data_IF_081239233173
#
_entry.id   IF_081239233173
#
_cell.length_a   1.000
_cell.length_b   1.000
_cell.length_c   1.000
_cell.angle_alpha   90.00
_cell.angle_beta   90.00
_cell.angle_gamma   90.00
#
_symmetry.space_group_name_H-M   'P 1'
#
loop_
_entity.id
_entity.type
_entity.pdbx_description
1 polymer ?
#
# COMPACT_ATOMS: atom_id res chain seq x y z
N UNK A 1 19.94 -11.18 -7.55
CA UNK A 1 19.99 -9.85 -6.61
C UNK A 1 18.97 -10.31 -5.44
N UNK A 2 19.06 -10.09 -4.16
CA UNK A 2 18.32 -10.45 -3.07
C UNK A 2 18.11 -9.79 -2.03
N UNK A 3 16.80 -9.07 -1.93
CA UNK A 3 15.69 -8.36 -0.87
C UNK A 3 15.32 -8.63 -0.24
N UNK A 4 15.50 -8.49 0.93
CA UNK A 4 14.91 -8.81 2.30
C UNK A 4 13.60 -7.61 2.79
N UNK A 5 12.39 -8.24 2.85
CA UNK A 5 11.72 -7.30 3.91
C UNK A 5 11.32 -7.48 4.99
N UNK A 6 11.70 -6.31 5.74
CA UNK A 6 11.12 -6.37 7.42
C UNK A 6 9.71 -6.69 7.52
N UNK A 7 9.70 -7.41 8.69
CA UNK A 7 8.48 -8.16 9.49
C UNK A 7 7.16 -7.38 9.67
N UNK A 8 7.79 -6.01 9.69
CA UNK A 8 6.97 -4.76 10.01
C UNK A 8 6.30 -4.32 8.23
N UNK A 9 7.28 -4.02 7.51
CA UNK A 9 6.79 -4.28 5.62
C UNK A 9 5.70 -5.14 5.71
N UNK A 10 6.22 -6.23 5.41
CA UNK A 10 5.46 -7.59 5.27
C UNK A 10 3.81 -7.66 6.22
N UNK A 11 4.15 -7.08 7.39
CA UNK A 11 2.53 -7.04 8.01
C UNK A 11 1.62 -5.60 7.47
N UNK A 12 2.27 -4.95 7.14
CA UNK A 12 1.77 -3.68 6.52
C UNK A 12 0.84 -4.25 4.89
N UNK A 13 1.67 -4.52 4.19
CA UNK A 13 1.35 -5.42 2.90
C UNK A 13 0.40 -6.36 3.44
N UNK A 14 0.14 -7.05 4.46
CA UNK A 14 -0.77 -8.01 4.54
C UNK A 14 -1.92 -7.52 4.92
N UNK A 15 -2.12 -6.47 5.95
CA UNK A 15 -2.86 -6.01 6.28
C UNK A 15 -4.16 -5.08 5.24
N UNK A 16 -2.89 -4.07 4.68
CA UNK A 16 -3.50 -3.52 3.06
C UNK A 16 -4.16 -4.50 2.10
N UNK A 17 -3.39 -5.87 1.96
CA UNK A 17 -4.29 -7.21 1.40
C UNK A 17 -5.31 -7.27 1.31
N UNK A 18 -5.48 -7.34 2.72
CA UNK A 18 -6.57 -8.01 3.34
C UNK A 18 -7.68 -6.98 2.97
N UNK A 19 -7.48 -5.63 3.60
CA UNK A 19 -8.54 -4.29 3.10
C UNK A 19 -8.48 -4.30 1.82
N UNK A 20 -7.30 -4.72 0.65
CA UNK A 20 -8.19 -4.73 -0.39
C UNK A 20 -8.93 -5.59 -0.82
N UNK A 21 -8.47 -6.97 -0.64
CA UNK A 21 -9.92 -7.62 -1.19
C UNK A 21 -11.14 -7.56 -0.70
N UNK A 22 -11.22 -6.90 0.49
CA UNK A 22 -12.79 -6.45 1.36
C UNK A 22 -13.20 -5.45 0.70
N UNK A 23 -12.53 -4.65 -0.18
CA UNK A 23 -12.90 -3.29 -0.56
C UNK A 23 -13.10 -3.45 -1.80
N UNK A 24 -12.54 -4.26 -2.25
CA UNK A 24 -12.31 -3.81 -4.13
C UNK A 24 -11.35 -3.28 -4.47
N UNK A 25 -10.35 -2.35 -3.89
CA UNK A 25 -9.65 -1.76 -3.91
C UNK A 25 -8.37 -1.36 -3.73
N UNK A 26 -7.01 -1.51 -4.62
CA UNK A 26 -5.67 -1.81 -4.41
C UNK A 26 -5.02 -0.42 -4.17
N UNK A 27 -5.35 0.48 -4.44
CA UNK A 27 -4.49 1.53 -4.87
C UNK A 27 -3.92 1.97 -3.20
N UNK A 28 -4.15 1.83 -2.25
CA UNK A 28 -3.66 1.78 -1.22
C UNK A 28 -2.18 1.04 -0.68
N UNK A 29 -3.11 -0.37 -0.94
CA UNK A 29 -2.00 -1.81 -1.11
C UNK A 29 -0.71 -1.74 -1.79
N UNK A 30 -0.94 -0.89 -2.93
CA UNK A 30 0.06 -0.84 -3.79
C UNK A 30 1.20 0.17 -3.62
N UNK A 31 0.72 1.38 -2.98
CA UNK A 31 1.65 2.28 -2.28
C UNK A 31 2.25 1.75 -0.96
N UNK A 32 1.61 0.87 -0.47
CA UNK A 32 2.65 0.11 0.89
C UNK A 32 3.43 -0.85 0.29
N UNK A 33 3.28 -1.49 -0.76
CA UNK A 33 3.92 -2.58 -1.92
C UNK A 33 5.06 -1.79 -2.04
N UNK A 34 4.98 -0.53 -2.72
CA UNK A 34 6.11 0.28 -3.53
C UNK A 34 6.83 0.54 -2.11
N UNK A 35 6.35 1.30 -0.87
CA UNK A 35 7.18 1.64 0.18
C UNK A 35 7.85 1.03 0.91
N UNK A 36 7.40 -0.60 0.68
CA UNK A 36 8.44 -1.56 1.48
C UNK A 36 9.66 -1.70 0.94
N UNK A 37 9.58 -1.04 -0.46
CA UNK A 37 11.39 -1.29 -0.69
C UNK A 37 11.80 0.41 -1.05
N UNK A 38 13.19 0.13 -1.01
CA UNK A 38 14.33 1.27 -0.53
C UNK A 38 13.83 1.69 -2.01
N UNK A 39 14.65 2.88 -2.11
CA UNK A 39 14.45 3.99 -3.46
C UNK A 39 15.59 2.90 -4.12
N UNK A 40 17.01 2.52 -3.27
CA UNK A 40 18.24 1.69 -4.36
C UNK A 40 17.46 0.94 -4.69
N UNK A 41 16.63 -0.16 -4.53
CA UNK A 41 15.59 -1.48 -4.54
C UNK A 41 15.31 -1.17 -5.79
N UNK A 42 14.15 -0.42 -5.59
CA UNK A 42 13.36 0.07 -6.94
C UNK A 42 14.23 0.41 -8.17
N UNK A 43 15.18 1.54 -8.23
CA UNK A 43 15.84 1.40 -9.08
C UNK A 43 16.75 1.05 -9.63
N UNK A 44 17.42 -0.26 -9.25
CA UNK A 44 17.54 -1.70 -9.52
C UNK A 44 16.47 -2.77 -10.01
N UNK A 45 15.60 -2.19 -9.47
CA UNK A 45 14.20 -3.12 -10.00
C UNK A 45 14.14 -2.53 -11.48
N UNK A 46 13.93 -1.45 -11.32
CA UNK A 46 13.79 -0.52 -12.97
C UNK A 46 14.50 -0.72 -13.91
N UNK A 47 16.11 -0.79 -13.09
CA UNK A 47 16.61 -1.40 -14.64
C UNK A 47 16.78 -2.32 -15.06
N UNK A 48 16.23 -3.20 -14.19
CA UNK A 48 16.02 -4.73 -14.90
C UNK A 48 14.98 -4.78 -15.86
N UNK A 49 13.86 -4.20 -15.22
CA UNK A 49 12.68 -4.30 -15.91
C UNK A 49 13.01 -3.91 -17.68
N UNK A 50 12.33 -4.79 -18.47
CA UNK A 50 12.47 -4.09 -20.03
C UNK A 50 11.57 -3.23 -20.41
N UNK A 51 10.77 -2.38 -19.47
CA UNK A 51 9.87 -1.83 -19.92
C UNK A 51 9.30 -1.11 -18.72
N UNK A 52 8.79 0.03 -18.28
CA UNK A 52 8.13 0.46 -17.28
C UNK A 52 8.87 0.73 -16.20
N UNK A 53 8.11 1.68 -15.28
CA UNK A 53 8.78 2.28 -13.62
C UNK A 53 7.79 0.99 -12.94
N UNK A 54 8.41 1.13 -11.64
CA UNK A 54 8.32 -0.29 -10.79
C UNK A 54 6.92 -0.26 -10.52
N UNK A 55 5.84 0.91 -10.30
CA UNK A 55 4.52 1.64 -10.24
C UNK A 55 3.78 0.78 -11.07
N UNK A 56 4.16 0.53 -12.14
CA UNK A 56 3.46 0.37 -13.83
C UNK A 56 3.60 -1.20 -13.50
N UNK A 57 4.71 -1.96 -13.04
CA UNK A 57 5.19 -2.97 -12.58
C UNK A 57 4.01 -3.40 -11.66
N UNK A 58 3.96 -3.08 -10.68
CA UNK A 58 2.91 -3.19 -9.52
C UNK A 58 1.71 -3.29 -9.84
N UNK A 59 1.32 -2.63 -10.61
CA UNK A 59 -0.18 -2.08 -11.05
C UNK A 59 -0.81 -3.43 -12.48
N UNK A 60 0.16 -3.91 -13.02
CA UNK A 60 0.26 -5.37 -13.66
C UNK A 60 0.12 -6.15 -12.75
N UNK A 61 0.75 -6.74 -11.67
CA UNK A 61 1.03 -7.36 -10.67
C UNK A 61 -0.73 -7.31 -9.94
N UNK A 62 -1.11 -6.50 -9.48
CA UNK A 62 -2.18 -6.06 -8.50
C UNK A 62 -3.57 -6.46 -9.70
N UNK A 63 -3.38 -5.88 -11.10
CA UNK A 63 -4.46 -6.65 -11.95
C UNK A 63 -4.71 -7.99 -12.09
N UNK A 64 -3.35 -8.74 -12.58
CA UNK A 64 -3.21 -10.58 -11.99
C UNK A 64 -4.04 -11.10 -11.21
N UNK A 65 -3.91 -10.27 -9.54
CA UNK A 65 -4.11 -10.79 -8.53
C UNK A 65 -5.26 -10.97 -8.37
N UNK A 66 -6.18 -9.87 -8.61
CA UNK A 66 -7.84 -9.53 -8.71
C UNK A 66 -8.28 -9.56 -7.24
N UNK A 67 -7.32 -9.38 -6.08
CA UNK A 67 -8.08 -9.40 -5.05
C UNK A 67 -8.13 -11.10 -4.26
N UNK A 68 -7.79 -12.07 -4.55
CA UNK A 68 -8.12 -13.42 -3.98
C UNK A 68 -7.72 -13.49 -2.53
N UNK A 69 -6.35 -14.04 -2.13
CA UNK A 69 -6.32 -14.61 -1.41
C UNK A 69 -4.64 -13.51 -1.33
N UNK A 70 -4.33 -13.36 0.44
CA UNK A 70 -2.88 -12.27 0.22
C UNK A 70 -1.95 -13.54 0.19
N UNK A 71 -1.84 -14.38 0.18
CA UNK A 71 -0.67 -15.35 0.14
C UNK A 71 -0.14 -15.55 -1.75
N UNK A 72 -1.38 -15.33 -2.17
CA UNK A 72 -1.31 -15.36 -4.11
C UNK A 72 -0.55 -14.44 -4.28
N UNK A 73 -0.87 -13.36 -3.80
CA UNK A 73 -0.29 -11.97 -4.08
C UNK A 73 1.74 -11.69 -3.68
N UNK A 74 2.13 -12.41 -2.97
CA UNK A 74 3.23 -12.96 -2.15
C UNK A 74 3.83 -13.38 -3.57
N UNK A 75 3.37 -14.94 -3.86
CA UNK A 75 3.99 -15.50 -4.70
C UNK A 75 4.08 -15.19 -6.22
N UNK A 76 2.93 -14.29 -6.69
CA UNK A 76 2.94 -13.54 -7.99
C UNK A 76 4.04 -12.40 -7.68
N UNK A 77 4.45 -11.68 -6.59
CA UNK A 77 5.33 -10.89 -6.77
C UNK A 77 7.20 -11.22 -6.39
N UNK A 78 7.03 -12.81 -5.64
CA UNK A 78 8.04 -13.59 -5.75
C UNK A 78 8.39 -14.44 -7.26
N UNK A 79 7.09 -14.54 -7.68
CA UNK A 79 7.52 -15.41 -9.34
C UNK A 79 7.98 -14.00 -10.39
N UNK A 80 7.44 -12.86 -10.36
CA UNK A 80 8.07 -11.90 -11.35
C UNK A 80 9.28 -10.96 -10.82
N UNK A 81 9.64 -11.05 -9.58
CA UNK A 81 10.83 -10.49 -9.71
C UNK A 81 11.71 -11.74 -9.71
N UNK A 82 11.25 -12.79 -9.57
CA UNK A 82 11.99 -14.06 -9.61
C UNK A 82 12.68 -13.94 -11.08
N UNK A 83 11.89 -13.99 -12.59
CA UNK A 83 12.07 -13.56 -13.39
C UNK A 83 12.97 -12.84 -13.41
N UNK A 84 13.06 -11.50 -12.79
CA UNK A 84 13.93 -10.64 -13.04
C UNK A 84 15.49 -10.90 -12.33
N UNK A 85 15.30 -11.91 -12.04
CA UNK A 85 16.52 -12.77 -11.36
C UNK A 85 16.97 -11.82 -10.01
N UNK A 86 16.09 -11.17 -9.10
CA UNK A 86 15.42 -10.80 -7.69
C UNK A 86 14.90 -11.77 -6.60
N UNK A 87 15.60 -12.22 -5.94
CA UNK A 87 15.20 -13.27 -4.86
C UNK A 87 15.11 -12.04 -3.41
N UNK A 88 13.47 -12.68 -3.42
CA UNK A 88 12.60 -11.98 -2.36
C UNK A 88 12.71 -13.23 -1.38
N UNK A 89 13.24 -12.25 -0.11
CA UNK A 89 12.79 -12.27 1.30
C UNK A 89 12.43 -11.64 2.23
N UNK A 90 11.23 -12.70 3.76
CA UNK A 90 11.00 -12.01 4.19
C UNK A 90 11.55 -12.08 6.18
N UNK A 91 11.90 -11.27 6.33
CA UNK A 91 12.57 -10.91 7.76
C UNK A 91 11.34 -11.60 8.94
N UNK A 92 11.49 -12.72 9.09
CA UNK A 92 10.44 -13.26 10.22
C UNK A 92 10.12 -14.34 9.89
N UNK A 93 9.70 -14.30 8.34
CA UNK A 93 9.81 -16.14 8.02
C UNK A 93 11.06 -17.25 8.57
N UNK A 94 11.19 -17.30 9.51
CA UNK A 94 11.38 -18.40 10.20
C UNK A 94 11.08 -19.71 9.19
N UNK A 95 11.54 -19.75 7.95
CA UNK A 95 11.52 -21.29 7.79
C UNK A 95 9.43 -21.60 7.76
N UNK A 96 9.09 -21.27 6.62
CA UNK A 96 8.13 -22.50 6.06
C UNK A 96 8.76 -22.72 5.60
N UNK A 97 8.93 -24.20 5.23
CA UNK A 97 9.68 -25.24 4.78
C UNK A 97 9.72 -25.85 5.77
N UNK A 98 7.87 -26.76 6.04
CA UNK A 98 7.74 -27.87 6.36
C UNK A 98 8.75 -28.55 7.47
N UNK A 99 8.89 -28.12 8.89
CA UNK A 99 8.44 -28.79 9.98
C UNK A 99 8.47 -27.91 11.07
N UNK A 100 7.31 -28.44 12.10
CA UNK A 100 7.02 -28.04 13.71
C UNK A 100 7.57 -27.24 14.29
N UNK A 101 7.00 -26.16 14.92
CA UNK A 101 6.77 -25.43 16.16
C UNK A 101 7.55 -24.14 16.72
N UNK A 102 6.47 -23.69 17.05
CA UNK A 102 6.83 -22.61 18.06
C UNK A 102 7.35 -21.22 18.11
N UNK A 103 6.41 -20.30 18.25
CA UNK A 103 6.54 -19.30 19.25
C UNK A 103 7.62 -18.56 19.82
N UNK A 104 8.08 -17.35 19.52
CA UNK A 104 8.11 -16.20 20.32
C UNK A 104 8.64 -14.61 19.72
N UNK A 105 7.01 -13.99 20.41
CA UNK A 105 7.35 -13.05 20.98
C UNK A 105 8.54 -11.89 20.12
N UNK A 106 7.66 -10.62 19.29
CA UNK A 106 8.83 -9.66 19.62
C UNK A 106 7.53 -8.40 19.97
N UNK A 107 7.25 -7.90 21.65
CA UNK A 107 6.89 -6.66 21.55
C UNK A 107 7.65 -5.50 20.96
N UNK A 108 7.27 -5.11 20.23
CA UNK A 108 7.53 -3.40 19.72
C UNK A 108 6.30 -2.37 19.53
N UNK A 109 6.02 -2.10 20.83
CA UNK A 109 5.00 -0.32 21.04
C UNK A 109 6.02 0.45 20.00
N UNK A 110 5.07 0.73 19.22
CA UNK A 110 5.84 1.92 18.85
C UNK A 110 4.72 3.13 17.53
N UNK A 111 3.52 4.12 18.39
CA UNK A 111 3.12 5.42 18.53
C UNK A 111 2.31 5.36 17.23
N UNK A 112 0.49 4.71 17.42
CA UNK A 112 -0.19 5.37 16.85
C UNK A 112 -0.91 6.77 17.65
N UNK A 113 0.23 7.96 17.45
CA UNK A 113 -0.61 9.26 17.58
C UNK A 113 -1.45 9.22 17.20
N UNK A 114 -2.91 8.86 17.44
CA UNK A 114 -4.25 9.02 17.09
C UNK A 114 -4.70 10.32 18.43
N UNK A 115 -4.23 11.87 17.82
CA UNK A 115 -4.59 12.62 18.51
C UNK A 115 -6.00 13.03 17.51
N UNK A 116 -6.95 12.22 17.88
CA UNK A 116 -8.35 12.82 17.36
C UNK A 116 -8.87 13.79 18.60
N UNK A 117 -8.83 15.07 19.01
CA UNK A 117 -9.03 15.85 19.70
C UNK A 117 -10.26 16.32 19.31
N UNK A 118 -11.54 15.66 19.26
CA UNK A 118 -12.97 16.35 19.02
C UNK A 118 -13.28 16.81 20.59
N UNK A 119 -13.21 18.37 20.81
CA UNK A 119 -13.90 18.96 21.21
C UNK A 119 -14.98 20.01 20.49
N UNK A 120 -16.25 19.87 20.03
CA UNK A 120 -17.53 20.38 20.21
C UNK A 120 -17.84 21.75 20.59
N UNK A 121 -18.34 22.60 19.40
CA UNK A 121 -19.54 23.40 19.82
C UNK A 121 -18.68 24.86 20.40
N UNK A 122 -19.22 25.29 19.26
CA UNK A 122 -20.02 27.08 19.27
C UNK A 122 -20.57 27.43 18.26
N UNK A 123 -22.02 27.45 18.27
CA UNK A 123 -23.35 27.76 17.19
C UNK A 123 -23.19 29.13 17.49
N UNK A 124 -22.64 30.05 16.38
CA UNK A 124 -23.46 31.49 16.52
C UNK A 124 -23.83 32.11 15.02
N UNK A 125 -25.23 31.73 14.77
CA UNK A 125 -25.88 32.28 13.80
C UNK A 125 -26.03 33.77 13.58
N UNK A 126 -25.58 34.54 12.27
CA UNK A 126 -26.32 35.86 12.05
C UNK A 126 -25.74 35.98 10.75
N UNK A 127 -27.10 35.64 9.52
CA UNK A 127 -27.58 36.49 8.60
C UNK A 127 -27.15 37.25 8.28
N UNK A 128 -26.68 37.59 7.12
CA UNK A 128 -26.86 38.82 6.14
C UNK A 128 -26.85 38.48 4.75
N UNK A 129 -28.29 38.08 3.68
CA UNK A 129 -28.44 38.75 2.47
C UNK A 129 -28.23 39.49 1.83
N UNK A 130 -27.38 39.14 0.77
CA UNK A 130 -27.43 40.37 -0.52
C UNK A 130 -27.16 39.76 -2.17
N UNK A 131 -28.49 38.78 -2.57
CA UNK A 131 -28.93 38.71 -4.18
C UNK A 131 -28.69 40.18 -4.79
N UNK A 132 -27.40 39.99 -5.71
CA UNK A 132 -27.66 40.96 -6.89
C UNK A 132 -26.99 40.03 -7.83
N UNK A 133 -27.89 38.95 -8.66
CA UNK A 133 -27.90 38.60 -9.85
C UNK A 133 -28.78 39.97 -10.83
N UNK A 134 -27.95 40.26 -11.88
CA UNK A 134 -28.84 41.35 -12.63
C UNK A 134 -27.63 41.06 -13.92
N UNK A 135 -27.62 40.17 -14.32
CA UNK A 135 -27.31 39.81 -16.15
C UNK A 135 -28.15 40.05 -17.25
N UNK A 136 -28.60 41.11 -17.50
CA UNK A 136 -29.61 41.22 -18.70
C UNK A 136 -28.50 42.11 -20.09
N UNK A 137 -28.15 40.98 -20.71
CA UNK A 137 -28.20 40.60 -22.30
C UNK A 137 -27.54 41.82 -22.89
N UNK A 138 -26.24 41.58 -23.52
CA UNK A 138 -25.55 42.90 -24.49
C UNK A 138 -25.95 41.53 -25.76
N UNK A 139 -27.14 41.87 -26.28
CA UNK A 139 -27.58 41.09 -27.82
C UNK A 139 -28.79 42.54 -28.06
N UNK A 140 -28.33 43.96 -29.23
CA UNK A 140 -28.84 43.93 -30.28
C UNK A 140 -28.68 45.47 -30.80
#
# INVERSE_FOLDING_TARGET
MEIHLDKRAVRQIRDSAADAVEEGDTEALREDVLEAFSEEQVEEIERRLDSGDFFEFLTDILDEWGGDDVDELFELIETQLGDLGIDLKYEGRGKVDDDEAADDDDEDDDDLDDDEDDDDDDDDDDDDDEDEEEDEDAER
#
